data_IF_315802412802
#
_entry.id   IF_315802412802
#
_cell.length_a   1.000
_cell.length_b   1.000
_cell.length_c   1.000
_cell.angle_alpha   90.00
_cell.angle_beta   90.00
_cell.angle_gamma   90.00
#
_symmetry.space_group_name_H-M   'P 1'
#
loop_
_entity.id
_entity.type
_entity.pdbx_description
1 polymer ?
#
# COMPACT_ATOMS: atom_id res chain seq x y z
N UNK A 1 38.09 -3.65 34.94
CA UNK A 1 36.19 -3.72 35.47
C UNK A 1 36.76 -2.44 36.27
N UNK A 2 36.50 -1.74 35.96
CA UNK A 2 36.75 0.05 37.07
C UNK A 2 35.17 -0.09 37.20
N UNK A 3 34.63 -0.03 39.04
CA UNK A 3 33.26 0.13 39.36
C UNK A 3 33.26 1.99 38.59
N UNK A 4 32.25 1.76 37.67
CA UNK A 4 31.67 3.37 37.79
C UNK A 4 30.55 3.54 39.46
N UNK A 5 31.29 4.45 40.07
CA UNK A 5 30.72 4.74 41.38
C UNK A 5 29.63 5.48 41.30
N UNK A 6 27.98 4.64 41.49
CA UNK A 6 27.03 5.32 42.35
C UNK A 6 27.75 5.78 43.79
N UNK A 7 28.80 6.04 44.45
CA UNK A 7 29.56 6.32 45.40
C UNK A 7 28.98 7.31 46.28
N UNK A 8 28.28 6.66 47.38
CA UNK A 8 27.66 7.75 48.20
C UNK A 8 28.41 9.05 48.75
N UNK A 9 28.25 10.15 48.72
CA UNK A 9 29.10 11.02 48.88
C UNK A 9 29.97 11.43 49.69
N UNK A 10 31.43 11.38 49.85
CA UNK A 10 32.77 11.41 50.57
C UNK A 10 32.24 12.90 51.54
N UNK A 11 31.19 13.53 51.20
CA UNK A 11 31.30 14.85 51.97
C UNK A 11 29.76 14.75 52.66
N UNK A 12 29.77 15.16 53.63
CA UNK A 12 28.28 15.18 54.28
C UNK A 12 27.52 16.24 53.95
N UNK A 13 27.54 17.35 52.99
CA UNK A 13 26.77 18.40 51.86
C UNK A 13 26.14 18.29 51.37
N UNK A 14 25.69 17.03 50.25
CA UNK A 14 24.98 17.07 49.18
C UNK A 14 23.60 16.86 49.49
N UNK A 15 22.59 16.66 50.67
CA UNK A 15 21.14 16.42 50.48
C UNK A 15 21.08 17.47 51.33
N UNK A 16 20.07 18.23 50.89
CA UNK A 16 19.22 19.22 51.87
C UNK A 16 17.85 19.26 51.89
N UNK A 17 17.28 18.04 51.81
CA UNK A 17 15.84 17.99 51.46
C UNK A 17 15.93 16.80 51.21
N UNK A 18 14.04 16.21 51.61
CA UNK A 18 13.84 15.26 51.72
C UNK A 18 13.91 14.11 49.51
N UNK A 19 13.15 15.38 49.08
CA UNK A 19 12.99 15.10 47.50
C UNK A 19 14.58 14.89 46.88
N UNK A 20 15.79 15.05 47.26
CA UNK A 20 17.06 14.91 46.76
C UNK A 20 17.28 13.37 47.15
N UNK A 21 17.20 12.91 48.42
CA UNK A 21 16.99 11.47 48.94
C UNK A 21 15.94 10.45 48.05
N UNK A 22 14.48 11.17 47.80
CA UNK A 22 13.89 10.67 46.53
C UNK A 22 14.42 10.45 45.23
N UNK A 23 15.24 11.17 44.79
CA UNK A 23 15.75 11.72 43.45
C UNK A 23 16.71 10.50 43.02
N UNK A 24 17.59 10.82 44.37
CA UNK A 24 18.97 9.71 44.52
C UNK A 24 18.22 7.86 44.67
N UNK A 25 17.71 7.82 45.62
CA UNK A 25 17.41 6.32 46.09
C UNK A 25 16.43 6.01 45.61
N UNK A 26 15.04 6.92 44.44
CA UNK A 26 14.33 6.22 43.58
C UNK A 26 13.13 5.28 44.52
N UNK A 27 12.81 5.79 46.11
CA UNK A 27 11.80 5.48 46.73
C UNK A 27 11.63 6.33 47.82
N UNK A 28 10.58 6.52 48.26
CA UNK A 28 10.02 7.63 49.54
C UNK A 28 10.20 7.51 50.71
N UNK A 29 10.82 8.16 51.05
CA UNK A 29 11.67 8.29 51.84
C UNK A 29 10.54 8.93 53.33
N UNK A 30 9.74 9.42 52.90
CA UNK A 30 8.73 10.10 53.45
C UNK A 30 7.32 9.15 53.46
N UNK A 31 7.35 8.05 53.10
CA UNK A 31 6.22 6.82 53.19
C UNK A 31 6.09 6.41 54.35
N UNK A 32 4.71 6.42 55.44
CA UNK A 32 4.67 6.58 56.42
C UNK A 32 4.32 4.73 56.39
N UNK A 33 4.92 3.78 57.51
CA UNK A 33 5.08 2.11 57.36
C UNK A 33 3.46 1.69 57.34
N UNK A 34 2.78 2.20 57.47
CA UNK A 34 0.93 1.53 57.09
C UNK A 34 1.01 1.08 55.75
N UNK A 35 1.57 1.95 54.61
CA UNK A 35 1.53 1.63 53.38
C UNK A 35 2.37 0.40 53.13
N UNK A 36 1.50 -0.76 52.77
CA UNK A 36 2.34 -2.01 52.77
C UNK A 36 2.74 -2.35 50.74
N UNK A 37 3.41 -2.46 50.66
CA UNK A 37 4.00 -3.18 49.06
C UNK A 37 5.08 -4.26 49.18
N UNK A 38 5.31 -5.00 48.27
CA UNK A 38 5.62 -6.12 48.07
C UNK A 38 7.44 -5.49 47.34
N UNK A 39 8.22 -6.33 48.04
CA UNK A 39 9.83 -6.16 47.57
C UNK A 39 10.11 -5.60 46.50
N UNK A 40 9.61 -6.31 45.35
CA UNK A 40 9.19 -6.86 44.15
C UNK A 40 8.63 -5.43 43.25
N UNK A 41 7.48 -5.45 44.01
CA UNK A 41 6.96 -4.10 43.78
C UNK A 41 7.71 -3.10 43.44
N UNK A 42 8.37 -2.83 44.69
CA UNK A 42 8.62 -1.74 44.89
C UNK A 42 9.88 -1.54 44.29
N UNK A 43 11.27 -2.40 43.74
CA UNK A 43 11.89 -2.53 43.14
C UNK A 43 11.42 -2.19 41.39
N UNK A 44 10.36 -2.20 41.07
CA UNK A 44 9.62 -2.43 39.62
C UNK A 44 9.62 -0.47 39.59
N UNK A 45 8.88 -0.10 41.10
CA UNK A 45 8.61 0.77 40.55
C UNK A 45 9.72 2.42 41.01
N UNK A 46 11.03 1.77 41.46
CA UNK A 46 12.13 2.33 41.29
C UNK A 46 12.79 2.55 39.82
N UNK A 47 12.55 1.09 38.78
CA UNK A 47 12.91 1.13 37.52
C UNK A 47 12.34 2.32 37.28
N UNK A 48 10.74 2.05 36.91
CA UNK A 48 9.90 2.91 36.22
C UNK A 48 10.11 4.39 36.38
N UNK A 49 10.42 4.81 38.17
CA UNK A 49 10.72 6.29 37.98
C UNK A 49 12.16 6.72 37.34
N UNK A 50 13.17 5.68 37.37
CA UNK A 50 14.14 6.06 36.73
C UNK A 50 14.10 6.44 35.26
N UNK A 51 13.40 5.26 34.76
CA UNK A 51 12.90 5.39 33.12
C UNK A 51 12.39 6.58 32.82
N UNK A 52 10.75 6.61 33.54
CA UNK A 52 10.34 8.09 34.07
C UNK A 52 11.46 9.59 33.88
N UNK A 53 12.09 9.67 34.68
CA UNK A 53 13.31 10.46 34.87
C UNK A 53 14.09 10.59 33.67
N UNK A 54 14.68 9.80 32.90
CA UNK A 54 15.74 9.54 31.95
C UNK A 54 14.90 10.39 30.82
N UNK A 55 13.22 10.16 30.45
CA UNK A 55 12.47 10.93 29.78
C UNK A 55 12.27 12.10 29.69
N UNK A 56 12.10 12.56 31.05
CA UNK A 56 12.32 13.61 31.17
C UNK A 56 13.54 14.66 31.24
N UNK A 57 14.73 14.20 30.76
CA UNK A 57 15.84 14.51 30.68
C UNK A 57 16.72 15.66 32.16
N UNK A 58 16.18 13.94 33.50
CA UNK A 58 16.74 14.70 34.59
C UNK A 58 18.03 13.88 34.76
N UNK A 59 18.45 12.99 34.13
CA UNK A 59 19.32 11.73 34.19
C UNK A 59 20.02 11.79 33.88
N UNK A 60 21.45 12.49 34.22
CA UNK A 60 22.77 12.79 34.28
C UNK A 60 23.45 11.63 33.97
N UNK A 61 24.96 11.44 33.30
CA UNK A 61 25.99 10.75 34.01
C UNK A 61 26.78 11.33 34.81
N UNK A 62 26.93 10.70 35.91
CA UNK A 62 27.38 11.10 37.34
C UNK A 62 26.72 12.24 38.03
N UNK A 63 25.52 12.42 37.66
CA UNK A 63 25.17 13.45 38.40
C UNK A 63 24.94 14.53 38.37
N UNK A 64 25.97 15.04 36.77
CA UNK A 64 26.58 15.82 36.48
C UNK A 64 25.86 17.03 35.33
N UNK A 65 24.97 18.05 35.09
CA UNK A 65 23.79 18.58 34.92
C UNK A 65 24.57 19.00 33.40
N UNK A 66 26.23 19.60 33.45
CA UNK A 66 27.12 19.77 32.46
C UNK A 66 27.03 18.68 31.17
N UNK A 67 26.79 17.35 31.46
CA UNK A 67 27.04 16.51 30.83
C UNK A 67 25.64 16.25 30.00
N UNK A 68 25.66 15.69 28.81
CA UNK A 68 24.59 15.69 27.83
C UNK A 68 23.75 14.21 28.54
N UNK A 69 22.10 14.70 29.10
CA UNK A 69 21.56 13.73 29.74
C UNK A 69 21.04 12.48 29.17
N UNK A 70 21.01 11.28 29.60
CA UNK A 70 20.82 10.44 29.10
C UNK A 70 19.40 9.78 28.21
N UNK A 71 19.49 9.32 26.84
CA UNK A 71 18.81 9.30 26.40
C UNK A 71 17.83 7.85 26.27
N UNK A 72 17.14 7.72 25.71
CA UNK A 72 16.59 6.53 24.96
C UNK A 72 16.32 6.96 23.26
N UNK A 73 16.79 5.59 22.50
CA UNK A 73 15.86 6.16 21.48
C UNK A 73 14.25 6.17 21.10
N UNK A 74 13.92 6.49 19.77
CA UNK A 74 12.91 7.04 19.32
C UNK A 74 12.02 5.58 19.72
N UNK A 75 12.39 4.30 19.12
CA UNK A 75 11.31 2.92 19.37
C UNK A 75 11.29 2.89 20.93
N UNK A 76 12.17 2.82 22.02
CA UNK A 76 12.41 2.70 23.16
C UNK A 76 10.81 3.94 23.89
N UNK A 77 11.61 5.23 23.56
CA UNK A 77 10.73 6.05 24.09
C UNK A 77 9.36 5.79 23.61
N UNK A 78 8.65 5.28 22.41
CA UNK A 78 7.57 4.51 22.14
C UNK A 78 6.88 3.56 22.69
N UNK A 79 7.53 2.44 22.76
CA UNK A 79 7.59 1.18 23.44
C UNK A 79 7.48 1.30 25.10
N UNK A 80 7.81 2.28 25.64
CA UNK A 80 7.75 2.56 27.07
C UNK A 80 6.33 2.96 27.63
N UNK A 81 6.20 4.17 26.68
CA UNK A 81 4.89 4.85 27.02
C UNK A 81 3.92 4.47 26.50
N UNK A 82 3.74 3.00 25.73
CA UNK A 82 2.89 2.56 25.30
C UNK A 82 2.89 1.72 25.89
N UNK A 83 3.69 0.36 26.28
CA UNK A 83 3.10 -1.03 26.76
C UNK A 83 4.29 -1.82 27.98
N UNK A 84 5.57 -1.07 27.85
CA UNK A 84 6.95 -1.67 28.96
C UNK A 84 6.66 -0.73 29.92
N UNK A 85 6.07 0.31 30.52
CA UNK A 85 5.83 0.87 31.82
C UNK A 85 5.12 -0.06 32.57
N UNK A 86 3.38 -0.26 31.74
CA UNK A 86 2.58 -0.90 32.23
C UNK A 86 2.60 -2.32 32.55
N UNK A 87 3.03 -3.19 34.00
CA UNK A 87 3.10 -4.40 33.95
C UNK A 87 1.81 -5.04 33.21
N UNK A 88 1.03 -4.44 33.57
CA UNK A 88 -0.48 -5.92 33.03
C UNK A 88 -0.10 -5.72 31.13
N UNK A 89 0.19 -4.34 30.54
CA UNK A 89 0.51 -4.55 29.38
C UNK A 89 1.63 -5.12 28.48
N UNK A 90 2.56 -4.97 29.62
CA UNK A 90 3.88 -5.64 29.29
C UNK A 90 3.42 -7.60 29.69
N UNK A 91 2.55 -7.81 30.77
CA UNK A 91 2.61 -9.03 30.84
C UNK A 91 1.46 -9.38 29.59
N UNK A 92 0.73 -9.07 29.24
CA UNK A 92 -0.35 -9.15 27.93
C UNK A 92 0.45 -9.34 26.45
N UNK A 93 1.43 -8.43 26.31
CA UNK A 93 2.48 -8.06 24.97
C UNK A 93 3.30 -9.47 25.29
N UNK A 94 3.56 -9.72 26.16
CA UNK A 94 4.51 -10.94 26.40
C UNK A 94 3.72 -12.44 26.43
N UNK A 95 2.09 -12.51 27.15
CA UNK A 95 1.54 -13.66 26.64
C UNK A 95 0.98 -13.49 25.06
N UNK A 96 0.86 -12.61 24.40
CA UNK A 96 0.29 -12.55 22.97
C UNK A 96 1.60 -13.36 22.17
N UNK A 97 2.88 -13.11 22.35
CA UNK A 97 4.26 -13.67 21.62
C UNK A 97 4.29 -14.99 22.29
N UNK A 98 3.94 -15.61 23.47
CA UNK A 98 4.54 -16.83 23.97
C UNK A 98 3.12 -18.29 23.71
N UNK A 99 1.92 -17.45 23.49
CA UNK A 99 0.55 -18.43 23.26
C UNK A 99 -0.55 -17.80 22.81
N UNK A 100 -0.11 -17.66 21.61
CA UNK A 100 -0.97 -17.06 20.36
C UNK A 100 -2.39 -17.25 20.36
N UNK A 101 -1.93 -18.82 20.68
CA UNK A 101 -3.38 -19.63 20.81
C UNK A 101 -4.47 -19.22 21.39
N UNK A 102 -4.35 -18.30 22.76
CA UNK A 102 -5.26 -17.92 23.56
C UNK A 102 -5.69 -16.95 23.41
N UNK A 103 -5.54 -16.25 22.30
CA UNK A 103 -5.85 -15.06 21.52
C UNK A 103 -6.71 -14.82 20.14
N UNK A 104 -6.50 -16.31 19.68
CA UNK A 104 -6.30 -16.21 18.10
C UNK A 104 -8.07 -16.69 18.28
N UNK A 105 -9.01 -15.72 17.62
CA UNK A 105 -10.13 -15.42 17.53
C UNK A 105 -10.50 -15.79 16.52
N UNK A 106 -10.99 -16.53 15.30
CA UNK A 106 -11.39 -16.69 13.66
C UNK A 106 -11.89 -15.19 13.29
N UNK A 107 -12.83 -14.71 14.41
CA UNK A 107 -13.71 -13.36 14.23
C UNK A 107 -12.99 -12.12 14.25
N UNK A 108 -11.79 -12.49 15.07
CA UNK A 108 -11.24 -10.72 15.39
C UNK A 108 -9.91 -10.75 13.73
N UNK A 109 -9.72 -11.92 13.34
CA UNK A 109 -8.83 -11.88 11.93
C UNK A 109 -9.26 -10.26 11.14
N UNK A 110 -8.10 -9.60 11.05
CA UNK A 110 -7.91 -8.42 10.09
C UNK A 110 -7.89 -8.69 8.55
N UNK A 111 -7.10 -9.51 8.26
CA UNK A 111 -6.46 -9.48 7.28
C UNK A 111 -7.93 -10.83 6.31
N UNK A 112 -8.92 -10.48 6.60
CA UNK A 112 -10.33 -11.20 6.38
C UNK A 112 -10.23 -11.01 4.59
N UNK A 113 -10.18 -11.76 3.75
CA UNK A 113 -10.97 -11.55 1.98
C UNK A 113 -11.83 -11.28 1.80
N UNK A 114 -12.15 -10.79 1.01
CA UNK A 114 -13.95 -10.12 0.41
C UNK A 114 -14.43 -11.28 0.40
N UNK A 115 -13.95 -12.53 -0.16
CA UNK A 115 -14.91 -13.43 0.04
C UNK A 115 -15.59 -14.10 1.38
N UNK A 116 -14.35 -14.33 2.41
CA UNK A 116 -14.26 -14.72 3.77
C UNK A 116 -15.34 -13.55 4.48
N UNK A 117 -14.83 -12.33 4.03
CA UNK A 117 -16.38 -11.51 4.74
C UNK A 117 -17.96 -12.15 3.88
N UNK A 118 -17.55 -12.02 3.46
CA UNK A 118 -19.45 -12.86 2.34
C UNK A 118 -19.79 -14.03 3.17
N UNK A 119 -18.73 -14.54 3.52
CA UNK A 119 -19.19 -15.89 3.81
C UNK A 119 -19.56 -15.81 5.45
N UNK A 120 -18.77 -15.25 6.48
CA UNK A 120 -19.38 -14.51 7.36
C UNK A 120 -20.35 -14.26 7.40
N UNK A 121 -20.92 -13.14 6.43
CA UNK A 121 -22.11 -12.22 6.83
C UNK A 121 -23.30 -13.31 5.83
N UNK A 122 -22.82 -14.34 5.55
CA UNK A 122 -24.10 -15.09 4.96
C UNK A 122 -24.46 -16.01 6.28
N UNK A 123 -23.55 -16.44 6.71
CA UNK A 123 -23.87 -17.63 8.11
C UNK A 123 -24.22 -17.18 9.21
N UNK A 124 -24.10 -15.33 9.32
CA UNK A 124 -24.20 -14.62 10.20
C UNK A 124 -26.03 -14.29 9.94
N UNK A 125 -26.62 -13.81 8.56
CA UNK A 125 -27.96 -13.32 8.88
C UNK A 125 -28.86 -14.70 8.51
N UNK A 126 -28.55 -15.94 8.20
CA UNK A 126 -29.64 -17.24 8.24
C UNK A 126 -29.87 -17.83 9.56
N UNK A 127 -30.73 -19.20 9.20
CA UNK A 127 -30.43 -19.64 10.36
C UNK A 127 -29.30 -20.57 10.16
N UNK A 128 -28.92 -20.81 11.62
CA UNK A 128 -27.90 -21.92 11.36
C UNK A 128 -28.40 -23.82 10.97
N UNK A 129 -28.46 -23.99 9.83
CA UNK A 129 -29.00 -25.44 9.29
C UNK A 129 -27.81 -26.14 8.36
N UNK A 130 -27.93 -27.15 8.03
CA UNK A 130 -27.11 -28.01 7.17
C UNK A 130 -26.76 -27.11 5.43
N UNK A 131 -28.09 -27.47 4.92
CA UNK A 131 -28.39 -26.76 3.78
C UNK A 131 -28.01 -25.41 3.88
N UNK A 132 -27.72 -24.25 4.63
CA UNK A 132 -27.44 -22.76 4.29
C UNK A 132 -25.76 -22.86 5.01
N UNK A 133 -25.50 -23.67 5.43
CA UNK A 133 -24.09 -23.66 5.59
C UNK A 133 -23.40 -23.82 4.32
N UNK A 134 -24.00 -25.07 3.89
CA UNK A 134 -23.38 -25.77 2.76
C UNK A 134 -23.63 -25.10 1.48
N UNK A 135 -24.73 -24.30 1.27
CA UNK A 135 -24.81 -23.29 0.67
C UNK A 135 -23.99 -21.82 -0.09
N UNK A 136 -23.59 -21.36 1.70
CA UNK A 136 -22.34 -20.83 2.00
C UNK A 136 -21.04 -20.82 2.05
N UNK A 137 -20.88 -22.56 1.78
CA UNK A 137 -19.14 -23.17 1.73
C UNK A 137 -19.21 -23.08 -0.51
N UNK A 138 -20.52 -23.61 -0.47
CA UNK A 138 -20.60 -23.33 -1.85
C UNK A 138 -20.40 -22.17 -2.84
N UNK A 139 -20.78 -20.88 -2.10
CA UNK A 139 -20.51 -19.85 -2.60
C UNK A 139 -18.92 -19.35 -2.59
N UNK A 140 -18.54 -19.47 -1.38
CA UNK A 140 -17.58 -19.23 -1.28
C UNK A 140 -16.26 -19.80 -1.87
N UNK A 141 -16.40 -21.20 -2.40
CA UNK A 141 -15.27 -21.87 -3.17
C UNK A 141 -15.64 -21.22 -5.03
N UNK A 142 -16.97 -21.20 -4.91
CA UNK A 142 -17.52 -21.06 -6.29
C UNK A 142 -16.17 -19.10 -6.69
N UNK A 143 -16.58 -18.55 -5.14
CA UNK A 143 -16.04 -17.09 -5.53
C UNK A 143 -14.59 -17.67 -5.82
N UNK A 144 -13.80 -18.39 -4.68
CA UNK A 144 -12.01 -18.71 -5.16
C UNK A 144 -11.87 -19.31 -6.41
N UNK A 145 -12.83 -20.40 -6.87
CA UNK A 145 -12.47 -20.67 -8.22
C UNK A 145 -12.24 -19.75 -9.43
N UNK A 146 -12.94 -18.62 -9.41
CA UNK A 146 -12.80 -17.64 -10.09
C UNK A 146 -11.67 -17.10 -9.99
N UNK A 147 -11.12 -16.61 -8.95
CA UNK A 147 -9.65 -15.85 -8.68
C UNK A 147 -8.13 -17.17 -9.09
N UNK A 148 -8.51 -18.38 -9.05
CA UNK A 148 -7.51 -19.46 -8.66
C UNK A 148 -6.90 -19.45 -10.29
N UNK A 149 -7.42 -18.69 -11.22
CA UNK A 149 -6.67 -18.87 -12.77
C UNK A 149 -6.13 -17.30 -13.34
N UNK A 150 -6.38 -16.51 -12.42
CA UNK A 150 -6.16 -14.93 -13.15
C UNK A 150 -4.79 -14.80 -14.20
N UNK A 151 -4.65 -14.12 -15.16
CA UNK A 151 -3.85 -13.92 -16.04
C UNK A 151 -3.87 -12.47 -15.66
N UNK A 152 -1.89 -12.07 -15.35
CA UNK A 152 -1.89 -11.12 -14.86
C UNK A 152 -1.38 -10.07 -16.47
N UNK A 153 -1.84 -9.26 -16.23
CA UNK A 153 -2.29 -8.01 -17.68
C UNK A 153 -1.47 -7.24 -17.60
N UNK A 154 -0.43 -6.50 -16.27
CA UNK A 154 -0.25 -5.20 -15.60
C UNK A 154 0.29 -5.29 -14.49
N UNK A 155 1.68 -5.08 -13.80
CA UNK A 155 2.09 -4.91 -13.13
C UNK A 155 2.80 -3.47 -12.87
N UNK A 156 3.19 -2.75 -11.50
CA UNK A 156 3.94 -1.60 -11.46
C UNK A 156 4.44 -1.99 -9.81
N UNK A 157 5.82 -1.64 -9.53
CA UNK A 157 6.58 -1.36 -8.43
C UNK A 157 6.84 0.24 -8.39
N UNK A 158 6.31 0.16 -7.14
CA UNK A 158 5.74 1.55 -6.45
C UNK A 158 7.35 1.53 -5.37
N UNK A 159 8.74 2.51 -5.91
CA UNK A 159 9.31 2.88 -4.74
C UNK A 159 9.58 4.67 -4.61
N UNK A 160 8.63 4.72 -3.67
CA UNK A 160 9.47 6.44 -3.03
C UNK A 160 9.90 6.23 -1.59
N UNK A 161 11.01 7.09 -1.72
CA UNK A 161 11.94 7.15 -0.69
C UNK A 161 11.71 8.53 -0.37
N UNK A 162 10.54 8.67 1.05
CA UNK A 162 9.94 10.24 1.47
C UNK A 162 11.37 10.13 2.26
N UNK A 163 10.94 11.50 3.41
CA UNK A 163 11.92 11.98 4.53
C UNK A 163 12.65 11.45 5.83
N UNK A 164 13.61 11.33 5.92
CA UNK A 164 14.24 10.37 7.07
C UNK A 164 13.56 10.06 8.34
N UNK A 165 12.35 10.47 8.21
CA UNK A 165 11.24 10.50 9.20
C UNK A 165 9.70 10.07 8.78
N UNK A 166 9.33 9.41 7.16
CA UNK A 166 8.09 8.79 6.96
C UNK A 166 8.82 8.06 6.27
N UNK A 167 8.53 6.50 6.51
CA UNK A 167 8.27 4.96 5.85
C UNK A 167 8.63 4.95 4.60
N UNK A 168 9.65 3.79 3.91
CA UNK A 168 9.92 3.87 2.81
C UNK A 168 8.43 3.37 2.32
N UNK A 169 8.19 3.88 1.20
CA UNK A 169 6.84 3.32 0.05
C UNK A 169 7.92 2.03 -0.58
N UNK A 170 7.41 0.87 -0.40
CA UNK A 170 7.92 -0.41 -1.25
C UNK A 170 7.12 -1.46 -1.93
N UNK A 171 6.15 -0.43 -2.83
CA UNK A 171 4.71 -1.75 -3.21
C UNK A 171 4.48 -1.88 -3.84
N UNK A 172 4.91 -3.09 -4.72
CA UNK A 172 4.18 -4.03 -5.71
C UNK A 172 3.06 -4.23 -6.20
N UNK A 173 2.29 -3.30 -7.04
CA UNK A 173 1.03 -3.49 -7.83
C UNK A 173 0.58 -4.39 -8.55
N UNK A 174 0.14 -5.55 -8.49
CA UNK A 174 -0.37 -6.89 -9.78
C UNK A 174 -1.66 -6.56 -10.00
N UNK A 175 -2.34 -6.44 -11.56
CA UNK A 175 -3.65 -6.51 -12.13
C UNK A 175 -3.53 -7.78 -12.86
N UNK A 176 -4.49 -8.19 -12.62
CA UNK A 176 -4.88 -9.28 -13.56
C UNK A 176 -6.23 -9.86 -14.13
N UNK A 177 -6.66 -10.23 -14.80
CA UNK A 177 -7.91 -10.83 -15.36
C UNK A 177 -8.47 -11.89 -15.22
N UNK A 178 -9.61 -12.60 -15.33
CA UNK A 178 -10.18 -13.85 -15.64
C UNK A 178 -10.37 -14.21 -17.19
N UNK A 179 -10.02 -15.16 -17.47
CA UNK A 179 -10.48 -15.81 -19.17
C UNK A 179 -11.50 -15.67 -19.80
N UNK A 180 -13.08 -15.45 -18.79
CA UNK A 180 -13.83 -15.21 -19.42
C UNK A 180 -14.13 -13.87 -20.39
N UNK A 181 -14.91 -14.04 -21.38
CA UNK A 181 -15.55 -12.76 -21.77
C UNK A 181 -17.11 -12.17 -21.56
N UNK A 182 -17.33 -11.42 -21.17
CA UNK A 182 -16.45 -10.09 -20.51
C UNK A 182 -15.60 -10.87 -19.23
N UNK A 183 -13.95 -10.07 -19.73
CA UNK A 183 -13.19 -10.09 -18.15
C UNK A 183 -13.67 -9.31 -17.21
N UNK A 184 -13.50 -10.08 -15.61
CA UNK A 184 -13.67 -9.21 -14.71
C UNK A 184 -11.91 -9.35 -14.14
N UNK A 185 -11.60 -7.71 -13.60
CA UNK A 185 -10.53 -7.43 -13.40
C UNK A 185 -10.24 -7.11 -11.72
N UNK A 186 -8.98 -7.77 -11.47
CA UNK A 186 -8.85 -8.19 -9.81
C UNK A 186 -6.97 -7.12 -9.52
N UNK A 187 -6.85 -6.47 -8.89
CA UNK A 187 -6.29 -5.95 -8.30
C UNK A 187 -5.25 -6.53 -6.91
N UNK A 188 -4.48 -6.77 -6.85
CA UNK A 188 -3.41 -6.91 -5.23
C UNK A 188 -2.36 -6.63 -5.24
N UNK A 189 -1.65 -6.44 -4.25
CA UNK A 189 -0.42 -5.45 -3.48
C UNK A 189 0.39 -6.52 -2.90
N UNK A 190 1.94 -6.71 -2.76
CA UNK A 190 2.48 -6.90 -1.97
C UNK A 190 3.08 -6.06 -1.10
N UNK A 191 3.02 -5.90 -0.15
CA UNK A 191 3.47 -5.13 0.83
C UNK A 191 3.89 -5.49 2.09
N UNK A 192 5.47 -5.41 2.57
CA UNK A 192 6.46 -5.78 3.55
C UNK A 192 6.46 -7.53 3.41
N UNK A 193 6.43 -7.57 2.18
CA UNK A 193 6.69 -9.37 2.12
C UNK A 193 5.18 -10.29 2.21
N UNK A 194 4.15 -9.38 2.21
CA UNK A 194 2.79 -10.19 2.08
C UNK A 194 2.22 -9.82 1.45
N UNK A 195 1.08 -10.51 0.67
CA UNK A 195 0.17 -10.10 -0.54
C UNK A 195 -1.09 -9.97 0.31
N UNK A 196 -1.57 -8.52 -0.76
CA UNK A 196 -2.78 -8.92 -0.14
C UNK A 196 -3.88 -10.23 -1.08
N UNK A 197 -5.20 -10.09 -0.83
CA UNK A 197 -6.17 -11.00 -1.34
C UNK A 197 -6.65 -10.00 -2.48
N UNK A 198 -6.96 -10.28 -3.67
CA UNK A 198 -7.68 -10.14 -4.98
C UNK A 198 -8.61 -9.36 -4.65
N UNK A 199 -8.55 -7.89 -5.28
CA UNK A 199 -9.73 -6.96 -5.07
C UNK A 199 -10.48 -6.63 -6.47
N UNK A 200 -11.83 -6.83 -6.43
CA UNK A 200 -12.36 -6.71 -7.71
C UNK A 200 -12.65 -5.60 -8.48
N UNK A 201 -11.94 -4.71 -9.53
CA UNK A 201 -12.06 -3.60 -10.15
C UNK A 201 -13.50 -4.00 -10.56
N UNK A 202 -14.37 -2.67 -10.04
CA UNK A 202 -15.75 -2.13 -10.34
C UNK A 202 -15.32 -0.80 -11.57
N UNK A 203 -14.47 -1.29 -12.34
CA UNK A 203 -14.31 -0.30 -13.70
C UNK A 203 -14.80 -1.33 -14.83
N UNK A 204 -15.10 -0.58 -15.37
CA UNK A 204 -15.56 -1.57 -17.33
C UNK A 204 -14.27 -1.28 -18.17
N UNK A 205 -13.61 -2.30 -18.44
CA UNK A 205 -12.61 -2.49 -19.09
C UNK A 205 -12.05 -2.98 -20.24
N UNK A 206 -11.96 -2.44 -21.67
CA UNK A 206 -12.40 -3.24 -23.29
C UNK A 206 -11.02 -3.37 -23.79
N UNK A 207 -9.77 -3.04 -22.70
CA UNK A 207 -8.95 -3.38 -23.55
C UNK A 207 -7.84 -4.70 -22.73
N UNK A 208 -6.70 -5.18 -23.32
CA UNK A 208 -6.64 -6.54 -22.95
C UNK A 208 -4.71 -6.70 -22.12
N UNK A 209 -4.83 -4.98 -22.21
CA UNK A 209 -3.11 -4.25 -21.86
C UNK A 209 -3.66 -3.58 -20.94
N UNK A 210 -3.34 -3.79 -19.04
CA UNK A 210 -3.54 -2.56 -18.19
C UNK A 210 -1.74 -1.91 -17.94
N UNK A 211 -1.86 -0.66 -17.96
CA UNK A 211 -0.91 -0.11 -17.43
C UNK A 211 -1.03 0.57 -15.97
N UNK A 212 -0.57 0.06 -15.26
CA UNK A 212 -0.76 0.79 -14.05
C UNK A 212 0.78 2.08 -13.97
N UNK A 213 0.48 2.91 -13.43
CA UNK A 213 1.63 3.78 -13.26
C UNK A 213 1.11 4.83 -11.88
N UNK A 214 2.30 5.13 -10.94
CA UNK A 214 2.04 6.24 -10.18
C UNK A 214 2.07 7.32 -10.74
N UNK A 215 1.60 8.40 -11.03
CA UNK A 215 1.36 10.02 -11.52
C UNK A 215 1.01 10.68 -10.45
N UNK A 216 1.40 11.58 -9.98
CA UNK A 216 1.16 12.64 -8.87
C UNK A 216 0.72 11.97 -7.94
N UNK A 217 1.37 11.04 -7.11
CA UNK A 217 0.83 10.04 -6.09
C UNK A 217 0.00 9.48 -5.81
N UNK A 218 -0.28 9.19 -7.29
CA UNK A 218 -1.78 8.61 -7.36
C UNK A 218 -1.25 7.34 -8.12
N UNK A 219 -2.34 6.52 -7.53
CA UNK A 219 -1.86 4.94 -8.57
C UNK A 219 -3.17 5.34 -9.83
N UNK A 220 -2.85 5.49 -10.77
CA UNK A 220 -3.43 5.43 -11.95
C UNK A 220 -3.32 4.17 -13.07
N UNK A 221 -4.35 3.57 -13.61
CA UNK A 221 -4.87 2.74 -14.34
C UNK A 221 -5.18 2.80 -16.09
N UNK A 222 -4.09 2.72 -16.79
CA UNK A 222 -4.70 3.36 -18.44
C UNK A 222 -4.83 2.03 -19.40
N UNK A 223 -5.67 1.73 -20.06
CA UNK A 223 -5.65 1.26 -20.92
C UNK A 223 -5.89 1.65 -22.46
N UNK A 224 -6.37 1.07 -23.81
CA UNK A 224 -6.44 1.63 -25.30
C UNK A 224 -8.11 0.90 -24.99
N UNK A 225 -8.84 2.16 -25.84
CA UNK A 225 -10.22 2.19 -26.15
C UNK A 225 -10.23 2.13 -27.94
N UNK A 226 -11.28 1.30 -28.23
CA UNK A 226 -10.97 0.92 -29.63
C UNK A 226 -12.32 1.38 -30.21
N UNK A 227 -12.78 2.37 -31.14
CA UNK A 227 -13.93 2.53 -31.97
C UNK A 227 -13.81 2.73 -33.37
N UNK A 228 -15.25 1.77 -33.60
CA UNK A 228 -14.51 1.42 -35.16
C UNK A 228 -15.25 2.12 -35.77
N UNK A 229 -14.30 2.29 -37.56
CA UNK A 229 -14.83 3.55 -38.21
C UNK A 229 -15.11 3.43 -39.72
N UNK A 230 -15.78 3.87 -40.34
CA UNK A 230 -15.76 3.28 -41.70
C UNK A 230 -16.88 2.32 -42.16
N UNK A 231 -17.69 2.67 -42.91
CA UNK A 231 -18.69 1.73 -43.74
C UNK A 231 -18.48 0.75 -43.97
N UNK A 232 -19.08 -0.83 -43.75
CA UNK A 232 -19.26 -1.73 -44.41
C UNK A 232 -20.02 -2.09 -45.69
N UNK A 233 -19.25 -1.90 -47.10
CA UNK A 233 -19.85 -1.78 -48.03
C UNK A 233 -20.03 -3.58 -48.59
N UNK A 234 -21.19 -3.84 -48.90
CA UNK A 234 -21.86 -5.16 -49.09
C UNK A 234 -21.31 -5.12 -50.77
N UNK A 235 -20.98 -4.02 -51.50
CA UNK A 235 -20.54 -4.37 -52.88
C UNK A 235 -19.03 -4.59 -52.60
N UNK A 236 -18.56 -5.89 -53.75
CA UNK A 236 -17.62 -6.11 -53.76
C UNK A 236 -16.70 -5.73 -54.69
N UNK A 237 -17.49 -4.26 -55.52
CA UNK A 237 -16.96 -3.73 -56.13
C UNK A 237 -15.74 -2.65 -55.96
N UNK A 238 -16.65 -2.18 -54.42
CA UNK A 238 -16.54 -1.06 -54.04
C UNK A 238 -16.21 -1.42 -52.54
N UNK A 239 -14.94 -2.01 -52.05
CA UNK A 239 -14.39 -2.55 -50.41
C UNK A 239 -14.34 -1.36 -50.18
N UNK A 240 -15.07 -0.47 -48.51
CA UNK A 240 -14.77 0.80 -47.97
C UNK A 240 -13.85 0.82 -47.29
N UNK A 241 -12.72 1.22 -46.88
CA UNK A 241 -11.89 0.94 -45.64
C UNK A 241 -12.29 1.08 -44.34
N UNK A 242 -11.76 0.52 -44.04
CA UNK A 242 -12.27 0.64 -42.11
C UNK A 242 -10.74 0.58 -41.48
N UNK A 243 -11.27 1.37 -39.98
CA UNK A 243 -10.13 1.92 -39.25
C UNK A 243 -10.43 1.88 -38.15
N UNK A 244 -10.01 1.94 -36.91
CA UNK A 244 -9.82 1.88 -35.54
C UNK A 244 -10.04 3.41 -35.14
N UNK A 245 -10.44 4.15 -34.20
CA UNK A 245 -10.48 5.23 -33.85
C UNK A 245 -10.02 4.43 -32.10
N UNK A 246 -8.51 5.17 -31.84
CA UNK A 246 -7.72 4.68 -30.59
C UNK A 246 -7.57 6.10 -29.78
N UNK A 247 -8.15 5.71 -28.37
CA UNK A 247 -8.46 6.35 -27.21
C UNK A 247 -7.58 6.44 -26.44
N UNK A 248 -7.05 6.93 -25.21
CA UNK A 248 -6.78 6.28 -24.23
C UNK A 248 -7.75 6.19 -23.17
N UNK A 249 -8.02 5.38 -22.18
CA UNK A 249 -9.10 5.46 -21.24
C UNK A 249 -8.22 4.98 -19.77
N UNK A 250 -8.64 5.77 -18.79
CA UNK A 250 -7.97 5.91 -17.74
C UNK A 250 -8.97 5.84 -16.19
N UNK A 251 -8.60 5.33 -15.31
CA UNK A 251 -8.98 5.14 -13.87
C UNK A 251 -8.20 5.86 -13.17
N UNK A 252 -8.14 6.54 -12.10
CA UNK A 252 -7.59 7.02 -10.96
C UNK A 252 -7.67 6.31 -9.53
N UNK A 253 -6.98 5.84 -8.58
CA UNK A 253 -7.60 5.45 -7.37
C UNK A 253 -7.33 6.00 -6.20
N UNK A 254 -8.64 6.58 -5.64
CA UNK A 254 -9.02 7.63 -4.76
C UNK A 254 -9.90 7.32 -4.07
N UNK A 255 -9.50 7.24 -2.57
CA UNK A 255 -10.25 7.51 -1.21
C UNK A 255 -10.70 5.30 -1.25
N UNK A 256 -9.88 4.98 -1.31
CA UNK A 256 -9.69 3.38 -1.35
C UNK A 256 -10.96 2.72 -2.63
N UNK A 257 -10.89 3.65 -3.67
CA UNK A 257 -12.28 3.14 -4.84
C UNK A 257 -11.31 3.91 -5.74
N UNK A 258 -11.55 2.35 -6.84
CA UNK A 258 -11.48 3.17 -8.71
C UNK A 258 -12.50 4.27 -8.97
N UNK A 259 -12.15 5.52 -9.58
CA UNK A 259 -12.49 6.10 -10.29
C UNK A 259 -13.52 5.64 -11.53
N UNK A 260 -14.90 6.43 -12.40
CA UNK A 260 -15.20 6.25 -13.58
C UNK A 260 -14.07 6.20 -14.19
N UNK A 261 -14.49 5.39 -15.39
CA UNK A 261 -13.46 4.73 -16.23
C UNK A 261 -13.57 7.01 -17.51
N UNK A 262 -12.49 7.48 -17.58
CA UNK A 262 -12.35 8.60 -18.57
C UNK A 262 -11.61 8.42 -19.35
N UNK A 263 -12.34 8.90 -20.53
CA UNK A 263 -11.47 8.75 -22.31
C UNK A 263 -11.21 10.37 -22.71
N UNK A 264 -9.92 9.70 -23.50
CA UNK A 264 -9.26 11.38 -24.21
C UNK A 264 -9.87 11.61 -25.06
N UNK A 265 -10.62 13.29 -25.34
CA UNK A 265 -11.20 13.86 -26.44
C UNK A 265 -10.30 13.47 -27.41
N UNK A 266 -8.72 13.61 -28.06
CA UNK A 266 -8.11 13.36 -28.52
C UNK A 266 -7.80 11.80 -28.74
N UNK A 267 -8.15 10.92 -30.55
CA UNK A 267 -7.85 10.03 -30.90
C UNK A 267 -6.88 9.72 -31.98
N UNK A 268 -6.22 8.66 -31.94
CA UNK A 268 -5.17 8.15 -32.63
C UNK A 268 -5.96 7.07 -33.59
N UNK A 269 -5.84 7.46 -35.19
CA UNK A 269 -6.00 5.91 -36.13
C UNK A 269 -4.87 5.36 -36.98
N UNK A 270 -5.74 4.42 -36.59
CA UNK A 270 -5.02 3.02 -37.51
C UNK A 270 -4.95 3.05 -39.06
N UNK A 271 -3.84 2.29 -39.84
CA UNK A 271 -4.15 2.04 -40.76
C UNK A 271 -5.25 1.62 -41.34
N UNK A 272 -5.93 2.16 -42.09
CA UNK A 272 -7.01 1.74 -43.11
C UNK A 272 -6.88 0.47 -43.71
N UNK A 273 -7.62 -0.52 -43.49
CA UNK A 273 -8.11 -2.05 -43.98
C UNK A 273 -8.90 -2.77 -44.21
N UNK A 274 -9.35 -3.44 -45.69
CA UNK A 274 -10.32 -3.41 -46.59
C UNK A 274 -11.12 -4.93 -45.72
N UNK A 275 -10.34 -5.35 -44.64
CA UNK A 275 -10.88 -6.69 -43.69
C UNK A 275 -10.86 -6.66 -42.48
N UNK A 276 -12.30 -6.87 -42.15
CA UNK A 276 -12.39 -7.19 -40.80
C UNK A 276 -11.46 -8.19 -39.59
N UNK A 277 -11.33 -9.04 -40.42
CA UNK A 277 -10.11 -10.11 -39.55
C UNK A 277 -8.86 -9.27 -39.07
N UNK A 278 -8.35 -8.46 -40.10
CA UNK A 278 -6.73 -7.85 -40.29
C UNK A 278 -7.08 -6.62 -39.25
N UNK A 279 -8.20 -5.63 -39.29
CA UNK A 279 -8.63 -4.92 -38.49
C UNK A 279 -8.77 -5.28 -37.42
N UNK A 280 -9.18 -6.77 -36.80
CA UNK A 280 -9.16 -6.91 -35.25
C UNK A 280 -7.77 -7.46 -35.20
N UNK A 281 -6.65 -7.94 -35.82
CA UNK A 281 -5.66 -8.58 -35.53
C UNK A 281 -4.96 -7.15 -35.36
N UNK A 282 -5.06 -6.24 -35.96
CA UNK A 282 -4.26 -4.60 -35.83
C UNK A 282 -4.95 -4.42 -34.39
N UNK A 283 -5.60 -4.47 -33.45
CA UNK A 283 -6.46 -4.30 -32.38
C UNK A 283 -5.66 -4.94 -31.34
N UNK A 284 -5.12 -6.27 -31.41
CA UNK A 284 -4.41 -6.80 -30.41
C UNK A 284 -2.99 -7.39 -30.80
N UNK A 285 -2.95 -6.31 -31.99
CA UNK A 285 -0.96 -5.94 -31.95
C UNK A 285 -0.45 -4.75 -31.30
N UNK A 286 -1.69 -3.75 -30.94
CA UNK A 286 -1.30 -2.62 -30.29
C UNK A 286 -1.42 -3.03 -28.75
N UNK A 287 0.18 -2.36 -28.26
CA UNK A 287 0.32 -2.43 -26.91
C UNK A 287 0.89 -0.77 -26.71
N UNK A 288 0.52 -0.68 -25.45
CA UNK A 288 0.71 0.58 -24.48
C UNK A 288 1.96 0.70 -23.47
N UNK A 289 2.91 1.64 -23.33
CA UNK A 289 3.93 2.40 -22.20
C UNK A 289 3.80 3.36 -22.14
N UNK A 290 3.48 3.51 -20.54
CA UNK A 290 3.76 4.76 -19.26
C UNK A 290 5.70 4.92 -19.57
N UNK A 291 5.16 6.25 -19.57
CA UNK A 291 6.99 7.08 -19.20
C UNK A 291 6.62 8.34 -18.33
N UNK A 292 6.99 8.44 -17.16
CA UNK A 292 7.06 9.60 -16.35
C UNK A 292 8.12 10.11 -16.68
N UNK A 293 8.21 11.58 -16.53
CA UNK A 293 9.44 12.57 -17.12
C UNK A 293 8.79 13.95 -15.91
N UNK A 294 9.93 14.27 -14.66
CA UNK A 294 9.01 15.10 -13.86
C UNK A 294 7.74 15.53 -14.17
N UNK A 295 6.89 16.09 -14.47
CA UNK A 295 5.40 16.46 -14.01
C UNK A 295 4.78 15.90 -15.38
N UNK A 296 5.38 15.34 -16.17
CA UNK A 296 4.43 14.63 -17.57
C UNK A 296 4.58 13.28 -17.37
N UNK A 297 3.05 12.83 -18.11
CA UNK A 297 3.44 11.65 -18.22
C UNK A 297 3.13 11.57 -19.32
N UNK A 298 3.67 10.17 -20.12
CA UNK A 298 3.48 10.07 -21.45
C UNK A 298 2.56 8.44 -21.75
N UNK A 299 1.44 8.42 -22.26
CA UNK A 299 1.46 6.99 -22.61
C UNK A 299 1.21 6.75 -24.50
N UNK A 300 2.49 5.99 -24.29
CA UNK A 300 2.90 5.50 -26.15
C UNK A 300 1.69 4.43 -26.43
N UNK A 301 1.50 4.86 -27.51
CA UNK A 301 0.88 3.48 -28.56
C UNK A 301 1.70 2.95 -29.97
N UNK A 302 2.18 2.39 -29.46
CA UNK A 302 3.39 0.96 -30.16
C UNK A 302 2.09 -0.04 -31.27
N UNK A 303 3.11 -0.12 -32.27
CA UNK A 303 1.92 -1.46 -32.76
C UNK A 303 1.40 -0.62 -34.39
N UNK A 304 0.21 -1.43 -35.30
CA UNK A 304 -0.29 -1.18 -36.28
C UNK A 304 -1.10 0.43 -36.45
N UNK A 305 -0.16 1.38 -35.38
CA UNK A 305 -0.67 2.71 -36.11
C UNK A 305 -0.17 3.62 -37.14
N UNK A 306 -1.33 4.49 -37.73
CA UNK A 306 -0.12 5.17 -38.49
C UNK A 306 0.62 6.46 -37.85
N UNK A 307 1.66 6.14 -38.07
CA UNK A 307 2.77 7.30 -37.63
C UNK A 307 3.72 6.70 -36.50
N UNK A 308 4.84 7.01 -36.82
CA UNK A 308 6.25 6.29 -36.47
C UNK A 308 6.23 6.23 -35.01
N UNK A 309 5.31 7.27 -33.54
CA UNK A 309 5.23 6.52 -32.68
C UNK A 309 4.12 7.68 -31.92
N UNK A 310 3.44 7.15 -31.65
CA UNK A 310 2.41 8.64 -30.62
C UNK A 310 1.85 8.06 -29.59
N UNK A 311 1.85 9.29 -29.03
CA UNK A 311 1.42 9.57 -27.44
C UNK A 311 0.60 10.32 -27.03
N UNK A 312 0.18 9.51 -26.22
CA UNK A 312 -0.87 10.86 -25.23
C UNK A 312 -0.22 11.58 -24.06
N UNK A 313 -0.29 12.63 -23.78
CA UNK A 313 0.69 13.53 -22.52
C UNK A 313 0.02 13.91 -21.43
N UNK A 314 -0.12 13.23 -20.41
CA UNK A 314 -1.05 13.85 -18.92
C UNK A 314 0.42 14.96 -18.75
N UNK A 315 -0.13 15.89 -18.03
CA UNK A 315 0.32 17.28 -17.69
C UNK A 315 -0.39 17.99 -16.32
N UNK A 316 0.60 18.10 -14.73
CA UNK A 316 0.13 18.49 -14.00
C UNK A 316 -1.14 19.39 -13.33
N UNK A 317 -0.84 20.24 -14.75
CA UNK A 317 -2.16 21.48 -14.77
C UNK A 317 -3.51 20.75 -15.78
N UNK A 318 -3.18 19.78 -16.34
CA UNK A 318 -4.16 19.78 -17.15
C UNK A 318 -5.54 18.85 -16.90
N UNK A 319 -6.83 18.56 -16.53
CA UNK A 319 -7.21 17.76 -16.71
C UNK A 319 -7.64 16.42 -17.72
N UNK A 320 -6.73 17.06 -18.77
CA UNK A 320 -7.60 16.28 -20.13
C UNK A 320 -5.73 16.17 -20.80
N UNK A 321 -5.92 14.98 -21.54
CA UNK A 321 -4.09 14.76 -22.07
C UNK A 321 -4.40 15.00 -23.38
N UNK A 322 -3.08 16.12 -23.77
CA UNK A 322 -2.60 16.68 -25.05
C UNK A 322 -2.02 15.64 -25.66
N UNK A 323 -2.55 15.42 -26.85
CA UNK A 323 -1.92 14.86 -28.02
C UNK A 323 -0.50 15.54 -28.60
N UNK A 324 0.26 14.20 -29.16
CA UNK A 324 2.08 14.69 -29.71
C UNK A 324 2.26 13.36 -30.43
N UNK A 325 2.56 13.95 -31.63
CA UNK A 325 3.59 12.73 -32.41
C UNK A 325 5.16 13.26 -31.93
N UNK A 326 5.66 12.09 -31.54
CA UNK A 326 7.12 12.46 -31.71
C UNK A 326 7.64 11.84 -33.08
N UNK A 327 8.25 12.92 -33.89
CA UNK A 327 9.01 12.68 -35.05
C UNK A 327 10.37 12.31 -34.14
N UNK A 328 10.64 10.95 -34.58
CA UNK A 328 11.91 10.57 -34.09
C UNK A 328 12.83 11.09 -35.41
N UNK A 329 13.33 12.14 -35.00
CA UNK A 329 14.85 12.48 -35.54
C UNK A 329 15.32 11.47 -35.81
N UNK A 330 15.89 10.77 -36.88
CA UNK A 330 16.68 9.94 -37.23
C UNK A 330 18.59 10.19 -36.62
N UNK A 331 18.81 9.79 -36.14
CA UNK A 331 20.43 10.56 -35.78
C UNK A 331 21.17 10.28 -37.26
N UNK A 332 21.40 12.02 -37.76
CA UNK A 332 21.97 11.89 -38.93
C UNK A 332 23.64 10.95 -38.67
N UNK A 333 23.50 9.86 -39.83
CA UNK A 333 24.68 9.66 -39.74
C UNK A 333 26.29 10.00 -39.22
N UNK A 334 26.66 9.34 -38.15
CA UNK A 334 28.10 9.85 -38.07
C UNK A 334 28.96 9.10 -39.65
N UNK A 335 29.61 10.03 -40.36
CA UNK A 335 30.62 9.28 -41.37
C UNK A 335 31.94 10.53 -40.59
#
# INVERSE_FOLDING_TARGET
>A
MTHAKYDPPTSYERWKNTDELYEYFLIDVEMKPINMTSRIKQAICSVQLFIDRVLLNLEHPNSNPSVTALKLDGDQVEEWKEWRKIYRIWEANRKIFLYPENLIEPELRDDKSPFFKDLETQLKQNELNEDNVEDAFHNYLSSLDEVSRLEVVGMYHQVEKDLPDEDDIDILHVFARTSSNPSRYYHRTLEDGEWTSWLKLEIDVDGNHLVPVIFNRKLCLFWLFFVQDGEESNDISDPQPLFWKIQVAWSEYKKNKWTAKRLSKSFITSQSVLSRKLLEDMRTACWTKASVAGSTLSISVEGSVSGSESAFIFNNTSEEPHFSNFYTLIPEAMY
#
